data_IF_887692364842
#
_entry.id   IF_887692364842
#
_cell.length_a   1.000
_cell.length_b   1.000
_cell.length_c   1.000
_cell.angle_alpha   90.00
_cell.angle_beta   90.00
_cell.angle_gamma   90.00
#
_symmetry.space_group_name_H-M   'P 1'
#
loop_
_entity.id
_entity.type
_entity.pdbx_description
1 polymer ?
#
# COMPACT_ATOMS: atom_id res chain seq x y z
N UNK A 1 -9.15 -40.16 0.01
CA UNK A 1 -7.84 -39.55 0.05
C UNK A 1 -7.28 -38.13 -0.35
N UNK A 2 -7.15 -36.93 0.27
CA UNK A 2 -7.11 -35.39 0.00
C UNK A 2 -6.70 -35.47 -0.79
N UNK A 3 -7.15 -34.21 -1.66
CA UNK A 3 -6.03 -34.27 -2.64
C UNK A 3 -5.24 -32.93 -2.42
N UNK A 4 -4.33 -33.04 -1.69
CA UNK A 4 -3.28 -32.19 -1.53
C UNK A 4 -2.75 -30.72 -2.44
N UNK A 5 -2.75 -31.38 -3.29
CA UNK A 5 -2.50 -30.19 -4.52
C UNK A 5 -3.78 -28.94 -4.53
N UNK A 6 -5.09 -29.64 -4.57
CA UNK A 6 -6.66 -28.73 -4.34
C UNK A 6 -6.50 -28.03 -3.40
N UNK A 7 -5.84 -28.75 -1.99
CA UNK A 7 -6.15 -28.09 -0.85
C UNK A 7 -5.10 -27.00 -0.59
N UNK A 8 -3.81 -27.20 -1.43
CA UNK A 8 -3.13 -26.17 -1.33
C UNK A 8 -3.43 -24.81 -2.07
N UNK A 9 -4.11 -25.04 -3.57
CA UNK A 9 -4.40 -24.24 -4.12
C UNK A 9 -5.75 -23.09 -3.63
N UNK A 10 -6.34 -23.83 -2.85
CA UNK A 10 -7.57 -23.12 -2.54
C UNK A 10 -6.85 -22.19 -0.82
N UNK A 11 -6.05 -22.50 0.04
CA UNK A 11 -5.06 -22.24 0.86
C UNK A 11 -4.36 -20.65 -0.07
N UNK A 12 -3.74 -20.67 -0.94
CA UNK A 12 -3.02 -19.85 -1.52
C UNK A 12 -4.24 -18.87 -2.12
N UNK A 13 -5.65 -19.14 -2.40
CA UNK A 13 -6.80 -18.48 -2.79
C UNK A 13 -6.95 -17.77 -1.90
N UNK A 14 -7.12 -18.25 -0.60
CA UNK A 14 -7.25 -17.54 1.16
C UNK A 14 -6.42 -16.73 1.50
N UNK A 15 -5.52 -16.94 1.48
CA UNK A 15 -4.27 -15.81 1.35
C UNK A 15 -4.30 -14.66 0.55
N UNK A 16 -4.24 -14.81 -0.80
CA UNK A 16 -4.84 -13.77 -1.90
C UNK A 16 -5.49 -13.20 -1.68
N UNK A 17 -6.51 -13.67 -1.31
CA UNK A 17 -7.54 -12.77 -0.60
C UNK A 17 -7.90 -12.24 0.46
N UNK A 18 -6.98 -12.44 1.57
CA UNK A 18 -7.29 -12.01 2.74
C UNK A 18 -5.89 -10.76 2.29
N UNK A 19 -4.74 -10.84 1.97
CA UNK A 19 -4.24 -9.98 1.35
C UNK A 19 -4.46 -8.55 0.73
N UNK A 20 -5.01 -8.98 0.18
CA UNK A 20 -6.18 -8.26 -1.24
C UNK A 20 -7.31 -7.51 0.17
N UNK A 21 -7.49 -8.03 1.00
CA UNK A 21 -8.31 -7.40 1.30
C UNK A 21 -7.87 -6.33 2.61
N UNK A 22 -6.85 -6.61 2.85
CA UNK A 22 -5.90 -5.91 3.84
C UNK A 22 -5.19 -4.53 3.12
N UNK A 23 -5.20 -4.30 2.55
CA UNK A 23 -4.56 -3.68 1.14
C UNK A 23 -5.45 -2.44 1.04
N UNK A 24 -6.98 -3.39 1.04
CA UNK A 24 -8.23 -2.46 0.37
C UNK A 24 -8.15 -1.46 1.98
N UNK A 25 -8.48 -2.25 2.81
CA UNK A 25 -8.63 -1.43 4.39
C UNK A 25 -7.29 -0.84 4.57
N UNK A 26 -6.26 -0.80 4.71
CA UNK A 26 -5.03 0.37 4.27
C UNK A 26 -5.22 1.53 3.72
N UNK A 27 -6.10 1.28 2.13
CA UNK A 27 -6.25 2.02 1.33
C UNK A 27 -7.09 3.30 1.78
N UNK A 28 -8.28 2.77 2.41
CA UNK A 28 -9.51 3.36 2.66
C UNK A 28 -8.87 3.92 4.38
N UNK A 29 -8.05 3.63 4.91
CA UNK A 29 -7.57 4.29 6.08
C UNK A 29 -6.87 5.10 5.88
N UNK A 30 -5.72 5.46 5.01
CA UNK A 30 -4.95 6.40 4.81
C UNK A 30 -6.06 7.33 3.72
N UNK A 31 -6.95 7.11 2.77
CA UNK A 31 -7.73 7.84 2.03
C UNK A 31 -8.47 9.28 3.51
N UNK A 32 -8.91 8.19 4.80
CA UNK A 32 -9.63 9.05 5.59
C UNK A 32 -8.59 10.02 6.43
N UNK A 33 -7.22 9.40 6.58
CA UNK A 33 -6.47 10.33 7.14
C UNK A 33 -5.83 11.08 6.42
N UNK A 34 -5.59 11.04 4.87
CA UNK A 34 -5.42 12.11 3.79
C UNK A 34 -6.59 13.49 4.19
N UNK A 35 -7.76 12.99 3.46
CA UNK A 35 -8.72 13.80 3.83
C UNK A 35 -8.91 14.37 5.24
N UNK A 36 -8.69 14.11 6.48
CA UNK A 36 -8.91 15.22 7.44
C UNK A 36 -7.45 16.06 7.39
N UNK A 37 -6.19 15.29 7.12
CA UNK A 37 -5.28 16.39 6.79
C UNK A 37 -5.39 17.91 5.92
N UNK A 38 -6.31 17.37 4.77
CA UNK A 38 -6.66 18.10 4.30
C UNK A 38 -7.64 19.08 4.78
N UNK A 39 -8.34 18.85 4.79
CA UNK A 39 -9.58 19.74 5.91
C UNK A 39 -8.67 20.65 6.63
N UNK A 40 -7.67 20.23 7.31
CA UNK A 40 -6.73 20.63 8.23
C UNK A 40 -5.73 22.19 7.60
N UNK A 41 -5.62 22.17 6.29
CA UNK A 41 -5.06 22.66 5.05
C UNK A 41 -3.60 22.66 4.79
N UNK A 42 -3.19 21.29 5.39
CA UNK A 42 -2.31 20.50 5.23
C UNK A 42 -1.77 19.94 3.55
N UNK A 43 -3.01 19.83 2.87
CA UNK A 43 -3.05 19.55 1.37
C UNK A 43 -3.74 20.46 0.76
N UNK A 44 -3.47 20.77 -0.24
CA UNK A 44 -4.37 21.58 -0.98
C UNK A 44 -5.59 21.09 -1.33
N UNK A 45 -6.64 21.67 -1.42
CA UNK A 45 -8.07 21.73 -1.53
C UNK A 45 -8.05 20.82 -2.74
N UNK A 46 -7.83 21.48 -4.02
CA UNK A 46 -7.97 20.66 -5.33
C UNK A 46 -7.39 19.17 -5.60
N UNK A 47 -6.51 18.57 -4.24
CA UNK A 47 -5.77 17.56 -4.47
C UNK A 47 -7.06 16.35 -4.20
N UNK A 48 -7.01 15.17 -5.16
CA UNK A 48 -7.68 14.32 -4.73
C UNK A 48 -6.90 12.85 -4.43
N UNK A 49 -7.76 13.44 -2.87
CA UNK A 49 -6.64 12.50 -1.51
C UNK A 49 -7.20 10.78 -1.61
N UNK A 50 -8.22 10.52 -2.21
CA UNK A 50 -8.62 8.91 -2.72
C UNK A 50 -7.28 8.74 -3.88
N UNK A 51 -6.92 9.49 -4.88
CA UNK A 51 -5.67 8.75 -5.52
C UNK A 51 -4.66 8.87 -5.18
N UNK A 52 -4.13 9.97 -4.66
CA UNK A 52 -3.03 10.23 -3.28
C UNK A 52 -2.98 8.66 -2.89
N UNK A 53 -4.43 8.23 -2.28
CA UNK A 53 -4.15 7.36 -1.13
C UNK A 53 -3.63 5.41 -2.03
N UNK A 54 -4.39 5.88 -3.07
CA UNK A 54 -3.72 4.41 -4.19
C UNK A 54 -2.64 4.70 -4.50
N UNK A 55 -1.90 5.45 -4.57
CA UNK A 55 -0.59 5.78 -5.28
C UNK A 55 0.37 5.34 -3.75
N UNK A 56 -0.03 6.20 -2.78
CA UNK A 56 0.96 5.59 -1.77
C UNK A 56 0.66 4.18 -1.30
N UNK A 57 -0.49 4.14 -1.49
CA UNK A 57 -0.47 2.26 -0.79
C UNK A 57 0.26 1.61 -1.82
N UNK A 58 -0.02 1.90 -3.50
CA UNK A 58 0.94 1.39 -4.22
C UNK A 58 2.60 1.18 -3.52
N UNK A 59 2.86 2.47 -3.34
CA UNK A 59 4.54 2.77 -3.36
C UNK A 59 4.50 2.06 -1.90
N UNK A 60 3.74 1.87 -1.13
CA UNK A 60 3.81 1.17 0.38
C UNK A 60 4.08 -0.80 0.27
N UNK A 61 3.88 -1.36 -0.91
CA UNK A 61 3.41 -2.12 -1.17
C UNK A 61 4.96 -2.86 -1.97
N UNK A 62 4.96 -1.76 -2.67
CA UNK A 62 6.22 -1.92 -3.77
C UNK A 62 7.23 -2.11 -2.79
N UNK A 63 8.00 -1.37 -1.81
CA UNK A 63 8.25 -0.76 -1.00
C UNK A 63 8.68 -2.08 0.14
N UNK A 64 7.56 -2.97 0.33
CA UNK A 64 7.91 -4.21 1.17
C UNK A 64 8.01 -5.37 0.46
N UNK A 65 7.71 -5.07 -1.02
CA UNK A 65 8.09 -6.58 -1.89
C UNK A 65 9.68 -6.23 -2.37
N UNK A 66 10.29 -5.10 -2.03
CA UNK A 66 11.81 -4.80 -2.01
C UNK A 66 12.45 -5.50 -1.12
N UNK A 67 11.72 -4.87 -0.37
CA UNK A 67 12.62 -5.02 1.25
C UNK A 67 12.90 -6.32 1.22
N UNK A 68 11.40 -7.32 0.97
CA UNK A 68 11.85 -8.59 1.30
C UNK A 68 12.73 -9.79 0.06
N UNK A 69 12.98 -9.13 -0.91
CA UNK A 69 13.82 -9.46 -1.69
C UNK A 69 15.51 -8.91 -1.70
N UNK A 70 15.80 -7.68 -0.53
CA UNK A 70 17.16 -7.73 -0.16
C UNK A 70 17.24 -6.44 -0.12
N UNK A 71 16.46 -5.31 -0.58
CA UNK A 71 16.82 -3.67 -0.54
C UNK A 71 17.48 -3.49 0.60
N UNK A 72 18.13 -2.73 0.07
CA UNK A 72 18.76 -2.06 1.46
C UNK A 72 17.78 -1.13 2.42
N UNK A 73 18.25 -0.81 3.49
CA UNK A 73 17.45 0.49 3.92
C UNK A 73 17.65 1.86 3.30
N UNK A 74 19.37 2.05 3.05
CA UNK A 74 19.15 3.19 2.25
C UNK A 74 18.68 3.28 1.03
N UNK A 75 18.38 2.18 0.19
CA UNK A 75 17.69 2.03 -0.61
C UNK A 75 16.24 2.62 -0.66
N UNK A 76 15.67 2.13 0.40
CA UNK A 76 14.42 2.18 0.43
C UNK A 76 14.10 3.74 1.33
N UNK A 77 15.06 4.33 2.05
CA UNK A 77 14.52 5.61 2.60
C UNK A 77 14.75 6.83 0.73
N UNK A 78 15.53 6.30 0.22
CA UNK A 78 15.56 6.80 -1.54
C UNK A 78 14.11 7.14 -2.07
N UNK A 79 13.90 5.90 -1.79
CA UNK A 79 12.20 5.53 -2.62
C UNK A 79 11.31 6.86 -2.00
N UNK A 80 11.63 6.83 -0.39
CA UNK A 80 10.47 7.74 0.37
C UNK A 80 10.43 9.02 0.09
N UNK A 81 11.99 9.40 0.23
CA UNK A 81 12.54 10.85 -0.55
C UNK A 81 11.96 11.13 -1.32
N UNK A 82 12.37 10.07 -2.68
CA UNK A 82 11.36 10.78 -3.96
C UNK A 82 9.78 10.95 -3.73
N UNK A 83 9.68 10.05 -3.44
CA UNK A 83 7.87 10.20 -2.95
C UNK A 83 7.54 11.54 -2.56
N UNK A 84 8.17 11.74 -1.31
CA UNK A 84 7.95 13.32 -0.60
C UNK A 84 8.00 14.37 -1.83
N UNK A 85 8.78 14.68 -2.38
CA UNK A 85 9.55 15.19 -3.59
C UNK A 85 8.77 15.50 -4.27
N UNK A 86 7.77 14.34 -4.81
CA UNK A 86 6.86 14.91 -5.33
C UNK A 86 5.56 14.63 -5.00
N UNK A 87 5.76 14.97 -3.42
CA UNK A 87 4.00 15.45 -2.62
C UNK A 87 3.79 16.58 -3.26
N UNK A 88 2.34 16.70 -3.44
CA UNK A 88 1.67 18.34 -3.72
C UNK A 88 1.60 18.98 -2.61
#
# INVERSE_FOLDING_TARGET
MINTSATLAASSRDIAHTVKSRHAMQEQTLTQFLHQRQQRGEIPAYCDVQKLAEYLNCILQGMSISAREGATFEKLMQIAHTTLRLWP
#
